data_IF_401193173529
#
_entry.id   IF_401193173529
#
_cell.length_a   1.000
_cell.length_b   1.000
_cell.length_c   1.000
_cell.angle_alpha   90.00
_cell.angle_beta   90.00
_cell.angle_gamma   90.00
#
_symmetry.space_group_name_H-M   'P 1'
#
loop_
_entity.id
_entity.type
_entity.pdbx_description
1 polymer ?
#
# COMPACT_ATOMS: atom_id res chain seq x y z
N UNK A 1 28.94 -29.15 42.71
CA UNK A 1 28.57 -28.28 43.09
C UNK A 1 29.45 -27.53 43.95
N UNK A 2 29.11 -25.93 43.23
CA UNK A 2 28.18 -25.47 42.79
C UNK A 2 27.45 -24.41 43.80
N UNK A 3 28.39 -23.65 43.71
CA UNK A 3 28.27 -22.22 44.18
C UNK A 3 28.70 -20.65 43.06
N UNK A 4 27.70 -20.45 42.12
CA UNK A 4 27.80 -18.90 42.29
C UNK A 4 26.98 -18.21 41.43
N UNK A 5 26.18 -17.26 42.26
CA UNK A 5 25.15 -16.19 41.30
C UNK A 5 26.44 -15.14 40.58
N UNK A 6 25.86 -14.38 39.98
CA UNK A 6 24.56 -13.77 40.05
C UNK A 6 24.44 -12.97 38.70
N UNK A 7 23.05 -12.42 38.97
CA UNK A 7 22.70 -11.23 37.89
C UNK A 7 22.01 -11.45 36.59
N UNK A 8 20.97 -10.27 36.45
CA UNK A 8 20.53 -9.89 35.00
C UNK A 8 19.09 -11.43 34.58
N UNK A 9 17.94 -11.01 34.48
CA UNK A 9 17.38 -9.82 34.29
C UNK A 9 15.71 -9.83 34.52
N UNK A 10 14.84 -9.12 35.00
CA UNK A 10 13.32 -8.88 35.01
C UNK A 10 12.85 -10.82 34.73
N UNK A 11 11.92 -11.01 34.99
CA UNK A 11 10.45 -10.82 36.29
C UNK A 11 9.47 -10.19 35.28
N UNK A 12 9.35 -10.98 34.13
CA UNK A 12 8.25 -11.98 34.94
C UNK A 12 6.57 -11.46 34.97
N UNK A 13 6.74 -10.18 34.73
CA UNK A 13 4.93 -9.45 33.76
C UNK A 13 4.96 -9.31 32.89
N UNK A 14 4.55 -10.89 31.70
CA UNK A 14 4.15 -10.74 30.60
C UNK A 14 2.67 -10.39 31.01
N UNK A 15 2.37 -9.00 30.94
CA UNK A 15 0.98 -8.60 30.92
C UNK A 15 0.59 -8.71 29.71
N UNK A 16 -0.48 -9.80 29.63
CA UNK A 16 -1.43 -10.50 28.90
C UNK A 16 -1.72 -9.15 27.95
N UNK A 17 -1.49 -9.14 27.39
CA UNK A 17 -1.84 -7.85 26.54
C UNK A 17 -3.56 -8.17 25.74
N UNK A 18 -4.66 -8.17 26.50
CA UNK A 18 -6.13 -8.09 26.19
C UNK A 18 -6.00 -8.03 24.60
N UNK A 19 -6.64 -8.49 23.55
CA UNK A 19 -7.02 -8.11 22.26
C UNK A 19 -7.54 -6.65 22.55
N UNK A 20 -6.73 -6.27 21.78
CA UNK A 20 -7.32 -4.58 21.69
C UNK A 20 -7.93 -4.93 20.17
N UNK A 21 -9.90 -4.54 20.92
CA UNK A 21 -10.68 -4.72 19.94
C UNK A 21 -9.83 -3.71 18.79
N UNK A 22 -9.48 -4.03 17.49
CA UNK A 22 -9.23 -3.33 16.35
C UNK A 22 -10.45 -2.73 16.43
N UNK A 23 -10.81 -1.73 16.34
CA UNK A 23 -11.99 -0.90 16.10
C UNK A 23 -11.38 -0.52 14.94
N UNK A 24 -12.04 -1.25 13.83
CA UNK A 24 -11.87 -1.01 12.86
C UNK A 24 -12.42 0.20 11.55
N UNK A 25 -12.38 1.08 12.07
CA UNK A 25 -12.56 2.65 11.21
C UNK A 25 -11.38 3.67 11.71
N UNK A 26 -10.66 3.45 12.01
CA UNK A 26 -9.06 4.05 11.88
C UNK A 26 -8.32 4.38 10.38
N UNK A 27 -9.39 4.70 9.43
CA UNK A 27 -8.71 4.63 7.79
C UNK A 27 -7.65 6.17 8.12
N UNK A 28 -6.45 5.32 8.24
CA UNK A 28 -5.25 6.43 8.19
C UNK A 28 -5.37 6.98 6.66
N UNK A 29 -5.84 8.43 6.35
CA UNK A 29 -5.87 9.14 5.27
C UNK A 29 -4.52 9.33 5.09
N UNK A 30 -3.86 8.98 4.43
CA UNK A 30 -2.26 8.93 3.84
C UNK A 30 -2.36 10.13 2.60
N UNK A 31 -1.56 11.34 3.43
CA UNK A 31 -1.54 12.53 2.50
C UNK A 31 -1.02 11.94 1.51
N UNK A 32 -1.26 12.81 0.66
CA UNK A 32 -0.98 12.50 -1.41
C UNK A 32 -0.39 13.70 -2.03
N UNK A 33 0.71 13.85 -1.53
CA UNK A 33 1.82 15.20 -2.19
C UNK A 33 2.13 14.84 -3.41
N UNK A 34 2.05 16.16 -3.86
CA UNK A 34 2.83 15.68 -5.75
C UNK A 34 4.21 15.42 -5.62
N UNK A 35 5.05 14.56 -5.80
CA UNK A 35 6.54 14.54 -5.66
C UNK A 35 6.88 14.78 -7.02
N UNK A 36 8.25 15.11 -6.61
CA UNK A 36 8.52 16.08 -8.27
C UNK A 36 10.28 15.65 -7.37
N UNK A 37 10.95 14.91 -8.84
CA UNK A 37 12.01 14.36 -9.04
C UNK A 37 12.57 15.35 -10.09
N UNK A 38 13.80 14.99 -10.90
CA UNK A 38 14.48 15.62 -11.93
C UNK A 38 13.68 15.14 -13.15
N UNK A 39 13.19 13.77 -13.39
CA UNK A 39 12.80 13.33 -14.53
C UNK A 39 11.34 12.81 -14.71
N UNK A 40 10.41 13.59 -13.29
CA UNK A 40 9.21 12.40 -13.04
C UNK A 40 8.87 13.50 -12.08
N UNK A 41 7.46 13.52 -12.15
CA UNK A 41 6.27 14.23 -11.40
C UNK A 41 5.06 12.89 -11.17
N UNK A 42 5.13 12.72 -9.58
CA UNK A 42 4.06 11.68 -9.48
C UNK A 42 3.26 12.65 -8.77
N UNK A 43 1.91 12.54 -9.33
CA UNK A 43 0.70 13.18 -8.85
C UNK A 43 -0.23 12.35 -9.14
N UNK A 44 -1.40 12.51 -8.21
CA UNK A 44 -2.49 12.21 -8.32
C UNK A 44 -3.07 12.10 -9.59
N UNK A 45 -3.50 10.52 -10.39
CA UNK A 45 -4.00 10.52 -11.56
C UNK A 45 -5.52 11.50 -11.55
N UNK A 46 -6.17 11.92 -12.75
CA UNK A 46 -7.13 12.46 -13.26
C UNK A 46 -7.69 12.67 -14.82
N UNK A 47 -9.13 12.66 -14.55
CA UNK A 47 -9.96 12.56 -15.99
C UNK A 47 -9.29 13.23 -16.91
N UNK A 48 -8.42 13.78 -17.03
CA UNK A 48 -7.71 14.46 -18.26
C UNK A 48 -6.78 13.23 -18.73
N UNK A 49 -6.15 12.58 -17.61
CA UNK A 49 -5.11 11.64 -17.99
C UNK A 49 -5.58 10.48 -18.66
N UNK A 50 -6.50 10.09 -18.61
CA UNK A 50 -7.49 8.68 -18.90
C UNK A 50 -6.54 8.58 -20.49
N UNK A 51 -6.79 9.26 -21.57
CA UNK A 51 -6.33 9.01 -22.39
C UNK A 51 -4.79 8.47 -22.51
N UNK A 52 -3.87 8.70 -21.50
CA UNK A 52 -2.47 8.35 -21.36
C UNK A 52 -2.59 7.12 -20.73
N UNK A 53 -3.53 7.09 -19.68
CA UNK A 53 -3.22 5.63 -18.86
C UNK A 53 -3.80 4.77 -19.81
N UNK A 54 -4.84 4.79 -20.76
CA UNK A 54 -5.15 3.83 -21.36
C UNK A 54 -4.11 3.39 -22.41
N UNK A 55 -3.50 4.30 -22.99
CA UNK A 55 -2.43 4.01 -24.25
C UNK A 55 -1.49 3.42 -22.90
N UNK A 56 -0.71 3.40 -22.01
CA UNK A 56 0.33 2.57 -21.32
C UNK A 56 -0.47 1.64 -20.80
N UNK A 57 -1.85 1.25 -20.22
CA UNK A 57 -2.61 0.29 -19.79
C UNK A 57 -2.81 -0.98 -20.35
N UNK A 58 -3.00 -0.44 -21.76
CA UNK A 58 -3.40 -1.45 -22.82
C UNK A 58 -2.48 -2.41 -23.52
N UNK A 59 -1.09 -2.72 -22.43
CA UNK A 59 0.18 -3.35 -22.71
C UNK A 59 -0.21 -5.07 -22.14
N UNK A 60 -0.44 -5.84 -23.02
CA UNK A 60 -0.11 -7.14 -23.00
C UNK A 60 0.49 -7.54 -21.71
N UNK A 61 1.61 -7.26 -22.16
CA UNK A 61 2.49 -7.81 -21.08
C UNK A 61 2.46 -7.01 -19.92
N UNK A 62 2.06 -6.30 -19.34
CA UNK A 62 1.91 -5.90 -18.22
C UNK A 62 0.48 -6.60 -17.69
N UNK A 63 -0.49 -6.45 -18.75
CA UNK A 63 -1.68 -7.81 -18.24
C UNK A 63 -1.14 -8.64 -17.93
N UNK A 64 -0.25 -9.11 -18.33
CA UNK A 64 0.00 -10.74 -17.70
C UNK A 64 0.68 -10.56 -16.55
N UNK A 65 1.35 -9.79 -16.05
CA UNK A 65 2.03 -9.69 -14.87
C UNK A 65 1.11 -9.29 -13.97
N UNK A 66 -0.10 -8.44 -13.79
CA UNK A 66 -0.94 -8.40 -12.81
C UNK A 66 -2.14 -9.63 -12.74
N UNK A 67 -2.48 -9.60 -11.63
CA UNK A 67 -3.24 -10.80 -11.18
C UNK A 67 -5.08 -10.42 -11.45
N UNK A 68 -4.98 -9.02 -11.51
CA UNK A 68 -6.56 -8.39 -11.70
C UNK A 68 -6.54 -7.39 -13.15
N UNK A 69 -5.41 -6.69 -14.01
CA UNK A 69 -5.94 -5.81 -14.71
C UNK A 69 -6.41 -6.77 -15.58
N UNK A 70 -7.14 -6.34 -16.06
CA UNK A 70 -8.10 -6.43 -17.67
C UNK A 70 -7.50 -6.25 -18.84
N UNK A 71 -7.76 -7.01 -19.97
CA UNK A 71 -6.88 -6.66 -21.24
C UNK A 71 -8.09 -7.19 -22.66
N UNK A 72 -8.63 -6.46 -23.44
CA UNK A 72 -7.69 -4.86 -23.63
C UNK A 72 -8.38 -3.95 -22.38
N UNK A 73 -7.66 -3.40 -22.03
CA UNK A 73 -7.90 -2.08 -21.02
C UNK A 73 -8.55 -1.00 -21.84
N UNK A 74 -10.00 -0.20 -21.51
CA UNK A 74 -10.20 0.82 -21.92
C UNK A 74 -10.89 2.19 -21.16
N UNK A 75 -11.08 3.35 -22.05
CA UNK A 75 -11.66 4.21 -21.14
C UNK A 75 -12.67 3.87 -19.97
N UNK A 76 -13.52 2.86 -19.65
CA UNK A 76 -14.40 2.53 -19.33
C UNK A 76 -13.65 1.75 -17.99
N UNK A 77 -12.23 1.09 -18.04
CA UNK A 77 -11.79 0.79 -17.04
C UNK A 77 -10.82 2.00 -16.44
N UNK A 78 -10.36 2.93 -16.90
CA UNK A 78 -9.50 4.03 -16.83
C UNK A 78 -10.77 4.77 -15.92
N UNK A 79 -11.61 4.78 -16.17
CA UNK A 79 -13.04 5.72 -15.33
C UNK A 79 -13.03 5.45 -14.34
N UNK A 80 -13.15 3.82 -14.52
CA UNK A 80 -13.71 2.88 -12.96
C UNK A 80 -12.40 3.00 -12.06
N UNK A 81 -10.93 2.92 -12.60
CA UNK A 81 -10.23 3.15 -11.61
C UNK A 81 -9.78 4.52 -10.66
N UNK A 82 -10.34 5.72 -11.37
CA UNK A 82 -10.88 7.18 -10.54
C UNK A 82 -11.97 7.38 -9.93
N UNK A 83 -12.94 6.56 -10.03
CA UNK A 83 -14.23 6.73 -9.24
C UNK A 83 -14.15 6.25 -7.93
#
# INVERSE_FOLDING_TARGET
MGFHLPFFFCLEDVEMVAEAEDSEDESYAIDCPVLVTERLVMRAPEERDIAQLVELADNRHVAEMLARMPHPYGEAEGRAFLA
#
